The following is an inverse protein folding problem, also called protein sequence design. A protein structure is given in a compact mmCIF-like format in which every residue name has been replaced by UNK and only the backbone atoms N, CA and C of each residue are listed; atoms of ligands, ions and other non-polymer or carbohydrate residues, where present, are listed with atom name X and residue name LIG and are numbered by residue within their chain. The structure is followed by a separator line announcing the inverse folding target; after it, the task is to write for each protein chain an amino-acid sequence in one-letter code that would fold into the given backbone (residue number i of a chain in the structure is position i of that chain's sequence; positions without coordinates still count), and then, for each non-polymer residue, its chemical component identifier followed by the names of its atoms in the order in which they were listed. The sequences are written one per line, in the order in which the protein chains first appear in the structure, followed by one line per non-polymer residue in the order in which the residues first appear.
data_IF_935098792363
#
_entry.id   IF_935098792363
#
_cell.length_a   1.000
_cell.length_b   1.000
_cell.length_c   1.000
_cell.angle_alpha   90.00
_cell.angle_beta   90.00
_cell.angle_gamma   90.00
#
_symmetry.space_group_name_H-M   'P 1'
#
loop_
_entity.id
_entity.type
_entity.pdbx_description
1 polymer ?
#
# COMPACT_ATOMS: atom_id res chain seq x y z
N UNK A 1 20.63 -34.79 6.01
CA UNK A 1 22.28 -33.84 5.92
C UNK A 1 22.32 -33.12 4.36
N UNK A 2 22.90 -32.19 4.53
CA UNK A 2 22.72 -31.22 3.02
C UNK A 2 24.03 -30.97 2.37
N UNK A 3 24.31 -30.74 1.15
CA UNK A 3 25.38 -30.61 1.36
C UNK A 3 25.53 -29.17 -0.31
N UNK A 4 25.84 -28.36 -0.25
CA UNK A 4 25.94 -27.22 -0.83
C UNK A 4 27.09 -26.77 -1.64
N UNK A 5 27.04 -27.04 -3.10
CA UNK A 5 28.13 -26.86 -3.89
C UNK A 5 28.45 -25.40 -4.33
N UNK A 6 29.50 -24.64 -4.16
CA UNK A 6 29.76 -23.43 -4.75
C UNK A 6 29.97 -23.23 -5.96
N UNK A 7 29.55 -21.95 -6.59
CA UNK A 7 30.58 -21.86 -8.35
C UNK A 7 30.56 -22.71 -9.45
N UNK A 8 29.25 -23.08 -9.36
CA UNK A 8 29.13 -24.47 -10.60
C UNK A 8 28.31 -23.76 -11.52
N UNK A 9 29.40 -23.76 -12.72
CA UNK A 9 29.23 -23.08 -13.77
C UNK A 9 27.85 -23.65 -14.84
N UNK A 10 27.55 -22.62 -15.40
CA UNK A 10 25.95 -22.74 -16.38
C UNK A 10 26.31 -24.31 -17.31
N UNK A 11 25.33 -25.48 -17.10
CA UNK A 11 25.71 -26.12 -18.41
C UNK A 11 25.02 -27.74 -17.72
N UNK A 12 25.02 -28.77 -17.76
CA UNK A 12 24.16 -30.10 -17.68
C UNK A 12 25.15 -31.21 -16.70
N UNK A 13 24.95 -31.56 -15.81
CA UNK A 13 26.00 -32.06 -14.50
C UNK A 13 25.08 -33.16 -14.38
N UNK A 14 25.78 -34.29 -14.31
CA UNK A 14 25.58 -35.41 -13.49
C UNK A 14 26.21 -35.42 -12.03
N UNK A 15 25.20 -35.72 -10.69
CA UNK A 15 25.18 -35.40 -9.38
C UNK A 15 25.60 -36.90 -8.97
N UNK A 16 26.48 -37.25 -8.22
CA UNK A 16 26.57 -38.41 -7.59
C UNK A 16 27.18 -38.26 -6.03
N UNK A 17 26.51 -39.39 -5.10
CA UNK A 17 26.79 -39.08 -4.03
C UNK A 17 27.00 -40.37 -3.37
N UNK A 18 27.66 -41.05 -2.07
CA UNK A 18 27.65 -41.99 -1.47
C UNK A 18 28.13 -41.77 -0.23
N UNK A 19 27.42 -42.79 0.58
CA UNK A 19 28.52 -42.65 2.04
C UNK A 19 29.83 -43.53 2.09
N UNK A 20 30.27 -42.88 3.17
CA UNK A 20 31.24 -43.76 3.76
C UNK A 20 31.15 -43.66 5.10
N UNK A 21 31.43 -45.24 5.65
CA UNK A 21 31.42 -45.47 7.31
C UNK A 21 32.67 -45.02 8.00
N UNK A 22 32.46 -45.28 9.38
CA UNK A 22 33.85 -45.13 9.96
C UNK A 22 34.97 -45.67 9.95
N UNK A 23 34.71 -46.97 9.10
CA UNK A 23 35.65 -48.13 8.41
C UNK A 23 36.28 -47.95 7.04
N UNK A 24 36.15 -46.66 6.46
CA UNK A 24 36.20 -46.12 5.31
C UNK A 24 35.74 -47.23 4.13
N UNK A 25 34.78 -47.72 4.68
CA UNK A 25 33.90 -49.15 3.41
C UNK A 25 32.93 -48.02 3.27
N UNK A 26 33.08 -47.51 1.61
CA UNK A 26 32.09 -47.02 0.48
C UNK A 26 30.36 -47.75 0.03
N UNK A 27 29.60 -46.72 0.23
CA UNK A 27 28.26 -47.15 -0.37
C UNK A 27 27.89 -47.30 -1.95
N UNK A 28 27.50 -47.96 -2.69
CA UNK A 28 27.42 -47.40 -3.71
C UNK A 28 26.79 -46.24 -4.27
N UNK A 29 26.73 -45.75 -5.77
CA UNK A 29 26.98 -44.37 -5.76
C UNK A 29 25.27 -44.00 -6.13
N UNK A 30 24.97 -42.87 -5.15
CA UNK A 30 23.84 -42.31 -5.85
C UNK A 30 23.23 -41.73 -6.68
N UNK A 31 23.04 -41.41 -8.09
CA UNK A 31 23.50 -40.84 -9.27
C UNK A 31 21.82 -40.45 -9.72
N UNK A 32 22.44 -38.50 -9.92
CA UNK A 32 21.32 -37.80 -10.43
C UNK A 32 21.86 -37.43 -11.92
N UNK A 33 21.75 -37.72 -12.93
CA UNK A 33 21.69 -37.48 -14.35
C UNK A 33 21.39 -36.21 -14.88
N UNK A 34 21.85 -35.42 -15.53
CA UNK A 34 21.63 -34.97 -16.62
C UNK A 34 20.63 -33.24 -15.86
N UNK A 35 20.91 -33.48 -15.11
CA UNK A 35 20.81 -32.07 -13.71
C UNK A 35 21.01 -30.65 -14.55
N UNK A 36 20.21 -30.09 -15.23
CA UNK A 36 20.79 -28.54 -15.67
C UNK A 36 20.81 -27.16 -14.99
N UNK A 37 21.97 -27.20 -14.55
CA UNK A 37 22.55 -25.72 -13.68
C UNK A 37 22.25 -24.48 -14.58
N UNK A 38 21.24 -23.61 -14.63
CA UNK A 38 21.00 -22.73 -15.74
C UNK A 38 21.50 -21.46 -14.68
N UNK A 39 22.03 -21.22 -13.49
CA UNK A 39 23.18 -20.65 -12.80
C UNK A 39 22.43 -18.88 -12.59
N UNK A 40 22.93 -17.79 -12.19
CA UNK A 40 22.16 -16.68 -11.45
C UNK A 40 21.56 -15.41 -13.09
N UNK A 41 21.88 -16.34 -14.41
CA UNK A 41 21.38 -15.52 -15.39
C UNK A 41 20.36 -15.97 -15.62
N UNK A 42 19.06 -16.78 -15.40
CA UNK A 42 17.99 -17.88 -15.93
C UNK A 42 17.08 -16.76 -15.17
N UNK A 43 16.14 -16.48 -15.80
CA UNK A 43 14.68 -15.68 -14.98
C UNK A 43 14.36 -16.99 -13.88
N UNK A 44 13.75 -16.95 -13.23
CA UNK A 44 13.02 -17.48 -12.37
C UNK A 44 11.82 -18.02 -12.57
N UNK A 45 10.91 -19.35 -12.58
CA UNK A 45 9.84 -19.53 -13.09
C UNK A 45 8.39 -18.63 -12.70
N UNK A 46 7.55 -18.45 -13.15
CA UNK A 46 6.36 -17.95 -13.22
C UNK A 46 5.77 -18.70 -11.75
N UNK A 47 5.25 -17.45 -11.03
CA UNK A 47 4.12 -18.34 -10.12
C UNK A 47 3.34 -18.73 -10.50
N UNK A 48 2.77 -20.12 -9.82
CA UNK A 48 1.75 -21.26 -10.11
C UNK A 48 0.21 -21.19 -8.99
N UNK A 49 -1.26 -21.22 -9.64
CA UNK A 49 -2.19 -20.98 -8.80
C UNK A 49 -2.10 -20.06 -8.00
N UNK A 50 -1.60 -18.59 -8.58
CA UNK A 50 -1.93 -17.59 -7.63
C UNK A 50 -3.20 -16.91 -7.91
N UNK A 51 -3.60 -16.38 -6.56
CA UNK A 51 -5.22 -16.32 -6.54
C UNK A 51 -5.52 -15.35 -5.10
N UNK A 52 -6.52 -14.75 -5.37
CA UNK A 52 -6.89 -13.88 -4.40
C UNK A 52 -8.18 -14.12 -3.37
N UNK A 53 -8.33 -13.87 -2.46
CA UNK A 53 -9.70 -13.88 -1.67
C UNK A 53 -9.80 -13.31 -1.04
N UNK A 54 -11.03 -12.25 -0.94
CA UNK A 54 -10.96 -10.62 -0.40
C UNK A 54 -12.15 -11.90 1.38
N UNK A 55 -11.67 -11.17 2.51
CA UNK A 55 -12.37 -11.95 4.01
C UNK A 55 -11.83 -10.80 4.71
N UNK A 56 -13.03 -10.67 5.57
CA UNK A 56 -12.74 -9.29 6.53
C UNK A 56 -11.83 -7.94 6.02
N UNK A 57 -11.97 -7.52 4.58
CA UNK A 57 -11.94 -6.27 4.67
C UNK A 57 -10.18 -6.39 4.35
N UNK A 58 -9.61 -8.11 3.62
CA UNK A 58 -8.21 -8.22 3.45
C UNK A 58 -8.22 -8.79 2.38
N UNK A 59 -6.97 -8.63 1.89
CA UNK A 59 -6.90 -9.66 0.45
C UNK A 59 -6.02 -10.96 0.90
N UNK A 60 -6.76 -11.79 0.83
CA UNK A 60 -5.73 -12.98 1.08
C UNK A 60 -5.34 -13.62 0.25
N UNK A 61 -3.89 -13.66 -0.58
CA UNK A 61 -3.45 -13.84 -2.01
C UNK A 61 -2.47 -15.22 -1.44
N UNK A 62 -2.24 -16.01 -2.51
CA UNK A 62 -2.33 -17.53 -2.26
C UNK A 62 -1.43 -18.25 -3.87
N UNK A 63 -0.29 -18.56 -3.65
CA UNK A 63 0.05 -19.64 -4.69
C UNK A 63 0.78 -21.08 -4.56
N UNK A 64 0.92 -21.55 -5.60
CA UNK A 64 1.31 -22.82 -5.43
C UNK A 64 2.94 -22.56 -4.13
N UNK A 65 3.55 -23.85 -4.09
CA UNK A 65 5.05 -23.73 -3.82
C UNK A 65 6.05 -23.63 -4.49
N UNK A 66 7.15 -22.52 -4.66
CA UNK A 66 7.71 -22.38 -5.42
C UNK A 66 8.77 -24.03 -5.35
N UNK A 67 9.70 -24.13 -6.89
CA UNK A 67 10.25 -25.32 -6.62
C UNK A 67 11.51 -24.77 -6.65
N UNK A 68 11.65 -23.38 -7.47
CA UNK A 68 12.99 -23.04 -8.42
C UNK A 68 14.12 -22.59 -6.42
N UNK A 69 15.07 -23.24 -6.29
CA UNK A 69 15.78 -23.21 -5.55
C UNK A 69 16.54 -21.99 -4.82
N UNK A 70 16.70 -20.72 -6.23
CA UNK A 70 17.37 -19.91 -6.38
C UNK A 70 16.32 -19.36 -5.56
N UNK A 71 14.86 -19.19 -5.95
CA UNK A 71 13.84 -18.31 -4.96
C UNK A 71 14.16 -18.58 -3.84
N UNK A 72 13.95 -19.57 -3.75
CA UNK A 72 13.53 -20.41 -2.00
C UNK A 72 15.33 -20.13 -1.45
N UNK A 73 16.28 -19.80 -1.04
CA UNK A 73 17.13 -19.94 -0.45
C UNK A 73 18.04 -18.22 -0.93
N UNK A 74 17.43 -17.02 -0.50
CA UNK A 74 17.74 -16.04 -0.88
C UNK A 74 16.66 -15.10 -1.61
N UNK A 75 16.15 -15.72 -2.64
CA UNK A 75 14.65 -14.76 -3.67
C UNK A 75 13.32 -14.57 -2.15
N UNK A 76 12.43 -13.95 -3.18
CA UNK A 76 11.70 -13.61 -2.75
C UNK A 76 9.93 -13.68 -3.91
N UNK A 77 9.06 -13.51 -3.01
CA UNK A 77 7.81 -12.93 -4.38
C UNK A 77 7.60 -11.21 -3.89
N UNK A 78 7.77 -10.27 -5.00
CA UNK A 78 6.84 -9.10 -4.99
C UNK A 78 5.95 -9.02 -5.07
N UNK A 79 4.90 -8.56 -4.73
CA UNK A 79 3.49 -8.30 -5.29
C UNK A 79 3.06 -6.91 -5.39
N UNK A 80 2.59 -6.36 -6.42
CA UNK A 80 2.49 -5.22 -7.02
C UNK A 80 0.85 -4.78 -7.21
N UNK A 81 0.23 -3.45 -6.70
CA UNK A 81 -1.07 -3.49 -7.24
C UNK A 81 -1.12 -2.21 -8.10
N UNK A 82 -2.45 -2.39 -8.92
CA UNK A 82 -2.77 -1.17 -9.43
C UNK A 82 -4.41 -0.71 -9.51
N UNK A 83 -4.64 -0.05 -9.90
CA UNK A 83 -6.31 0.53 -10.04
C UNK A 83 -6.79 -0.22 -10.89
N UNK A 84 -6.39 -1.07 -12.22
CA UNK A 84 -6.47 -1.09 -13.58
C UNK A 84 -7.17 -2.58 -13.56
N UNK A 85 -8.64 -2.63 -13.35
CA UNK A 85 -9.39 -3.65 -13.36
C UNK A 85 -9.15 -5.13 -14.38
N UNK A 86 -8.52 -4.58 -15.74
CA UNK A 86 -8.40 -5.59 -16.91
C UNK A 86 -7.28 -5.08 -17.76
N UNK A 87 -6.06 -5.79 -18.59
CA UNK A 87 -5.22 -5.40 -19.09
C UNK A 87 -4.15 -5.08 -18.24
N UNK A 88 -4.14 -4.91 -16.77
CA UNK A 88 -3.05 -4.77 -15.56
C UNK A 88 -1.70 -5.28 -16.43
N UNK A 89 -0.62 -4.55 -16.46
CA UNK A 89 0.78 -4.89 -16.87
C UNK A 89 1.70 -4.80 -15.80
N UNK A 90 2.55 -5.48 -14.99
CA UNK A 90 3.69 -5.29 -14.11
C UNK A 90 4.20 -3.94 -14.01
N UNK A 91 4.30 -2.98 -14.93
CA UNK A 91 4.59 -1.49 -14.82
C UNK A 91 3.67 -0.70 -14.20
N UNK A 92 2.50 -1.18 -14.28
CA UNK A 92 1.11 0.09 -14.19
C UNK A 92 0.91 -0.32 -12.50
N UNK A 93 1.76 -1.33 -11.53
CA UNK A 93 1.49 -1.52 -10.56
C UNK A 93 2.46 -0.70 -9.90
N UNK A 94 2.45 -0.57 -8.33
CA UNK A 94 3.05 -0.06 -7.23
C UNK A 94 3.21 -1.48 -5.97
N UNK A 95 4.52 -1.51 -5.66
CA UNK A 95 4.97 -2.48 -4.77
C UNK A 95 3.79 -2.02 -3.48
N UNK A 96 3.16 -3.40 -3.22
CA UNK A 96 2.25 -3.61 -1.88
C UNK A 96 3.00 -4.26 -1.03
N UNK A 97 3.28 -4.09 0.27
CA UNK A 97 3.59 -5.08 1.11
C UNK A 97 5.29 -5.09 1.02
N UNK A 98 5.81 -5.60 2.02
CA UNK A 98 7.25 -6.01 1.88
C UNK A 98 7.82 -7.32 0.41
N UNK A 99 8.83 -7.68 0.37
CA UNK A 99 9.01 -8.80 -0.17
C UNK A 99 8.65 -10.17 0.66
N UNK A 100 7.79 -11.49 0.04
CA UNK A 100 7.60 -12.53 0.61
C UNK A 100 9.02 -12.99 0.79
N UNK A 101 9.27 -13.84 1.39
CA UNK A 101 10.32 -15.35 1.60
C UNK A 101 9.61 -16.03 0.34
N UNK A 102 10.81 -16.39 -0.36
CA UNK A 102 10.31 -17.77 -1.56
C UNK A 102 9.81 -18.69 -0.94
N UNK A 103 10.31 -19.32 0.38
CA UNK A 103 9.34 -20.43 1.31
C UNK A 103 8.18 -19.96 1.31
N UNK A 104 7.20 -19.47 1.48
CA UNK A 104 6.07 -18.67 1.57
C UNK A 104 5.20 -19.37 0.24
N UNK A 105 4.04 -19.26 0.81
CA UNK A 105 2.99 -19.53 -0.13
C UNK A 105 1.21 -18.75 -0.21
N UNK A 106 1.59 -17.81 0.82
CA UNK A 106 0.71 -17.03 1.03
C UNK A 106 0.97 -15.53 1.25
N UNK A 107 0.05 -14.31 1.56
CA UNK A 107 0.20 -13.25 1.94
C UNK A 107 -1.00 -12.36 2.26
N UNK A 108 -1.33 -11.85 3.17
CA UNK A 108 -2.17 -11.19 3.82
C UNK A 108 -2.07 -9.50 3.84
N UNK A 109 -2.59 -8.97 2.31
CA UNK A 109 -2.66 -7.29 2.20
C UNK A 109 -3.98 -6.92 2.25
N UNK A 110 -4.11 -5.35 2.75
CA UNK A 110 -5.30 -4.40 2.35
C UNK A 110 -5.51 -4.80 1.22
N UNK A 111 -7.17 -5.04 1.36
CA UNK A 111 -8.17 -5.04 -0.10
C UNK A 111 -8.31 -3.32 -0.38
N UNK A 112 -7.50 -3.66 -1.80
CA UNK A 112 -8.18 -2.79 -2.67
C UNK A 112 -8.95 -3.21 -3.40
N UNK A 113 -9.83 -2.11 -4.44
CA UNK A 113 -10.11 -2.63 -5.93
C UNK A 113 -9.22 -2.25 -6.91
N UNK A 114 -8.87 -3.32 -7.91
CA UNK A 114 -8.21 -3.46 -8.92
C UNK A 114 -7.12 -4.35 -9.02
N UNK A 115 -6.41 -4.61 -9.80
CA UNK A 115 -5.34 -5.89 -9.99
C UNK A 115 -3.85 -6.05 -8.93
N UNK A 116 -3.88 -6.99 -8.37
CA UNK A 116 -2.63 -7.35 -8.10
C UNK A 116 -2.11 -8.77 -8.68
N UNK A 117 -0.75 -8.21 -8.67
CA UNK A 117 0.15 -8.65 -9.37
C UNK A 117 1.45 -9.26 -8.94
N UNK A 118 1.94 -11.09 -8.98
CA UNK A 118 2.87 -11.27 -8.34
C UNK A 118 4.11 -11.63 -9.21
N UNK A 119 5.19 -11.28 -8.91
CA UNK A 119 6.50 -11.98 -9.69
C UNK A 119 6.95 -12.34 -8.55
N UNK A 120 7.92 -14.09 -8.99
CA UNK A 120 8.91 -14.38 -8.53
C UNK A 120 10.11 -13.65 -8.78
N UNK A 121 11.16 -13.86 -7.71
CA UNK A 121 12.83 -12.68 -7.48
C UNK A 121 13.51 -13.69 -6.88
N UNK A 122 14.93 -14.18 -7.89
CA UNK A 122 15.79 -15.19 -7.30
C UNK A 122 16.67 -14.12 -6.54
N UNK A 123 17.48 -14.99 -5.79
CA UNK A 123 18.81 -14.24 -4.98
C UNK A 123 19.71 -13.22 -5.94
N UNK A 124 19.91 -13.78 -7.20
CA UNK A 124 20.22 -12.39 -7.94
C UNK A 124 19.50 -11.37 -8.65
N UNK A 125 18.19 -10.97 -7.76
CA UNK A 125 17.64 -10.02 -8.24
C UNK A 125 16.69 -9.90 -9.18
N UNK A 126 16.71 -10.91 -10.11
CA UNK A 126 16.18 -11.31 -11.55
C UNK A 126 14.26 -11.82 -11.07
N UNK A 127 13.61 -10.76 -11.95
CA UNK A 127 11.88 -11.03 -12.08
C UNK A 127 11.76 -12.57 -12.94
N UNK A 128 11.04 -13.44 -12.54
CA UNK A 128 10.27 -14.49 -13.46
C UNK A 128 9.29 -13.48 -14.27
N UNK A 129 9.48 -13.96 -15.75
CA UNK A 129 8.97 -13.50 -17.18
C UNK A 129 7.55 -13.02 -17.16
N UNK A 130 6.72 -13.52 -16.58
CA UNK A 130 5.35 -13.05 -16.37
C UNK A 130 4.81 -13.05 -14.92
N UNK A 131 4.14 -11.91 -15.03
CA UNK A 131 3.34 -11.50 -13.47
C UNK A 131 2.38 -12.52 -13.52
N UNK A 132 1.92 -12.90 -12.66
CA UNK A 132 0.23 -13.63 -12.20
C UNK A 132 -0.69 -12.49 -11.52
N UNK A 133 -1.74 -12.08 -11.96
CA UNK A 133 -3.09 -10.94 -11.83
C UNK A 133 -3.91 -12.35 -10.96
N UNK A 134 -4.20 -11.10 -10.22
CA UNK A 134 -5.20 -11.48 -9.56
C UNK A 134 -6.65 -10.46 -9.59
N UNK A 135 -7.35 -9.90 -10.35
CA UNK A 135 -8.39 -8.89 -10.02
C UNK A 135 -9.53 -9.02 -8.82
N UNK A 136 -9.60 -7.73 -8.15
CA UNK A 136 -11.00 -7.56 -7.38
C UNK A 136 -11.73 -5.74 -7.39
N UNK A 137 -12.92 -6.33 -7.86
CA UNK A 137 -13.58 -5.33 -8.52
C UNK A 137 -14.68 -5.27 -6.59
N UNK A 138 -14.01 -5.73 -5.92
CA UNK A 138 -14.58 -5.63 -4.40
C UNK A 138 -14.24 -4.03 -3.49
N UNK A 139 -15.09 -3.07 -3.79
CA UNK A 139 -15.21 -1.87 -3.15
C UNK A 139 -14.26 -2.25 -1.87
N UNK A 140 -13.66 -0.96 -1.39
CA UNK A 140 -13.51 -1.16 -0.01
C UNK A 140 -14.13 -0.57 0.75
N UNK A 141 -14.84 -2.17 1.82
CA UNK A 141 -16.02 -2.38 2.49
C UNK A 141 -16.45 -1.08 3.54
N UNK A 142 -15.66 -0.23 4.11
CA UNK A 142 -15.60 0.27 4.94
C UNK A 142 -15.89 2.09 4.50
N UNK A 143 -16.65 2.88 4.77
CA UNK A 143 -17.00 4.09 4.55
C UNK A 143 -16.47 4.78 5.77
N UNK A 144 -15.30 5.38 4.75
CA UNK A 144 -14.26 6.60 5.88
C UNK A 144 -14.43 7.85 4.78
N UNK A 145 -14.45 8.95 6.08
CA UNK A 145 -14.69 10.05 5.67
C UNK A 145 -13.32 10.33 5.16
N UNK A 146 -13.25 10.95 3.56
CA UNK A 146 -12.27 11.85 3.26
C UNK A 146 -11.59 12.98 4.38
N UNK A 147 -10.61 13.14 5.45
CA UNK A 147 -10.52 14.17 5.70
C UNK A 147 -9.95 15.53 5.19
N UNK A 148 -8.38 14.54 4.48
CA UNK A 148 -7.61 15.50 3.89
C UNK A 148 -7.04 14.58 2.40
N UNK A 149 -6.86 15.23 1.50
CA UNK A 149 -6.60 14.38 0.25
C UNK A 149 -5.46 15.51 -0.22
N UNK A 150 -4.04 14.96 -0.33
CA UNK A 150 -3.13 15.48 -1.05
C UNK A 150 -3.05 14.96 -2.03
N UNK A 151 -2.76 16.06 -3.19
CA UNK A 151 -2.51 15.69 -4.59
C UNK A 151 -1.64 16.26 -5.47
N UNK A 152 -0.48 15.64 -5.82
CA UNK A 152 0.30 16.18 -6.45
C UNK A 152 0.27 16.45 -7.76
N UNK A 153 -0.35 15.51 -8.70
CA UNK A 153 0.15 15.97 -10.43
C UNK A 153 -1.38 16.35 -11.01
N UNK A 154 -1.51 17.18 -11.73
CA UNK A 154 -0.08 16.99 -12.76
C UNK A 154 1.23 17.82 -12.60
N UNK A 155 1.32 18.75 -11.32
CA UNK A 155 2.31 20.02 -11.70
C UNK A 155 3.43 19.55 -10.12
N UNK A 156 3.27 18.69 -9.58
CA UNK A 156 4.00 17.88 -8.84
C UNK A 156 4.92 19.24 -8.73
N UNK A 157 4.69 20.18 -7.62
CA UNK A 157 5.03 21.06 -7.11
C UNK A 157 6.07 21.09 -6.01
N UNK A 158 6.56 20.00 -5.06
CA UNK A 158 6.80 19.39 -4.18
C UNK A 158 8.42 19.85 -4.53
N UNK A 159 9.46 19.54 -3.65
CA UNK A 159 10.41 19.40 -3.53
C UNK A 159 11.50 18.30 -4.53
N UNK A 160 12.51 18.28 -5.40
CA UNK A 160 13.11 17.22 -6.32
C UNK A 160 14.09 16.89 -5.94
N UNK A 161 15.17 15.57 -6.11
CA UNK A 161 16.51 15.70 -5.85
C UNK A 161 16.88 14.45 -7.41
N UNK A 162 17.15 14.96 -8.41
CA UNK A 162 17.27 13.96 -9.54
C UNK A 162 16.24 13.67 -10.28
N UNK A 163 15.04 14.45 -10.44
CA UNK A 163 14.03 13.95 -10.90
C UNK A 163 13.38 15.52 -11.40
N UNK A 164 12.86 15.44 -12.80
CA UNK A 164 11.94 16.54 -12.95
C UNK A 164 10.77 16.80 -13.40
N UNK A 165 9.57 17.76 -13.83
CA UNK A 165 8.41 17.27 -14.43
C UNK A 165 8.28 18.01 -16.06
N UNK A 166 8.45 17.10 -17.00
CA UNK A 166 8.01 16.92 -18.41
C UNK A 166 6.94 16.50 -18.46
N UNK A 167 6.17 17.96 -19.35
CA UNK A 167 4.46 17.43 -19.76
C UNK A 167 3.91 17.05 -19.14
N UNK A 168 4.03 17.78 -17.38
CA UNK A 168 3.08 17.14 -16.61
C UNK A 168 3.41 15.87 -16.14
N UNK A 169 4.45 15.05 -16.19
CA UNK A 169 4.92 13.88 -15.91
C UNK A 169 6.18 13.54 -14.81
N UNK A 170 6.02 13.76 -13.61
CA UNK A 170 7.37 13.38 -13.38
C UNK A 170 8.38 12.39 -13.54
N UNK A 171 9.34 12.53 -13.38
CA UNK A 171 10.69 12.06 -14.43
C UNK A 171 11.80 11.77 -13.62
N UNK A 172 12.82 10.98 -13.87
CA UNK A 172 14.40 10.93 -13.49
C UNK A 172 14.35 12.06 -14.38
N UNK A 173 15.86 12.60 -13.92
CA UNK A 173 16.53 13.26 -14.84
C UNK A 173 17.62 12.55 -15.89
N UNK A 174 18.23 13.35 -16.80
CA UNK A 174 19.09 12.52 -17.86
C UNK A 174 20.68 13.07 -17.25
N UNK A 175 21.53 12.69 -17.10
CA UNK A 175 22.64 12.92 -16.76
C UNK A 175 23.49 12.99 -18.14
N UNK A 176 22.93 12.94 -19.07
CA UNK A 176 23.15 13.41 -20.76
C UNK A 176 22.42 12.64 -21.55
N UNK A 177 22.54 13.04 -22.89
CA UNK A 177 21.80 12.79 -23.70
C UNK A 177 21.61 10.84 -23.82
N UNK A 178 20.74 10.38 -23.38
CA UNK A 178 20.45 9.08 -23.24
C UNK A 178 20.67 8.56 -22.15
N UNK A 179 21.25 8.66 -20.76
CA UNK A 179 21.74 8.36 -19.69
C UNK A 179 20.35 8.85 -19.01
N UNK A 180 20.16 8.12 -18.25
CA UNK A 180 19.02 8.61 -16.48
C UNK A 180 19.51 8.38 -15.80
N UNK A 181 19.41 8.82 -14.90
CA UNK A 181 19.49 8.91 -13.56
C UNK A 181 19.49 7.51 -12.48
N UNK A 182 20.61 7.04 -11.77
CA UNK A 182 20.12 5.67 -10.99
C UNK A 182 18.78 6.02 -10.04
N UNK A 183 18.76 7.00 -9.59
CA UNK A 183 18.22 7.44 -8.65
C UNK A 183 17.13 9.04 -8.69
N UNK A 184 15.92 8.99 -7.71
CA UNK A 184 15.38 10.21 -7.60
C UNK A 184 14.38 10.10 -6.38
N UNK A 185 14.14 11.13 -6.09
CA UNK A 185 13.14 11.26 -4.46
C UNK A 185 12.34 12.89 -4.63
N UNK A 186 11.17 12.72 -4.75
CA UNK A 186 10.13 13.85 -5.20
C UNK A 186 9.79 13.52 -3.58
N UNK A 187 9.53 14.92 -2.88
CA UNK A 187 8.80 14.75 -1.90
C UNK A 187 7.40 15.78 -1.68
N UNK A 188 6.48 15.23 -1.42
CA UNK A 188 5.33 16.05 -1.28
C UNK A 188 5.10 17.22 -0.94
N UNK A 189 4.63 18.56 -1.72
CA UNK A 189 4.76 19.89 -1.81
C UNK A 189 4.23 19.92 0.14
N UNK A 190 3.10 19.64 0.10
CA UNK A 190 2.06 19.55 1.94
C UNK A 190 2.10 17.97 2.56
N UNK A 191 2.74 18.59 3.79
CA UNK A 191 2.06 17.52 4.61
C UNK A 191 0.44 17.39 4.90
N UNK A 192 -0.16 16.43 5.31
CA UNK A 192 -1.35 16.44 5.98
C UNK A 192 -1.29 16.72 7.88
N UNK A 193 -2.25 17.73 7.78
CA UNK A 193 -2.05 17.78 9.68
C UNK A 193 -3.68 17.80 9.78
N UNK A 194 -3.80 16.40 10.72
CA UNK A 194 -5.52 16.39 11.31
C UNK A 194 -6.26 17.28 12.65
N UNK A 195 -4.89 18.40 12.33
CA UNK A 195 -5.33 19.18 14.05
C UNK A 195 -5.01 18.19 15.30
N UNK A 196 -5.17 17.02 15.19
CA UNK A 196 -5.45 15.93 16.71
C UNK A 196 -4.75 15.09 16.28
N UNK A 197 -4.27 14.29 17.01
CA UNK A 197 -3.91 12.66 16.93
C UNK A 197 -4.82 11.45 16.81
N UNK A 198 -5.06 10.84 15.66
CA UNK A 198 -6.38 10.19 14.89
C UNK A 198 -6.01 8.76 14.75
N UNK A 199 -7.14 8.26 14.60
CA UNK A 199 -6.81 6.52 13.99
C UNK A 199 -6.97 7.06 13.00
N UNK A 200 -6.78 6.83 11.63
CA UNK A 200 -6.89 7.28 10.36
C UNK A 200 -6.41 6.08 9.31
N UNK A 201 -7.09 5.90 8.18
CA UNK A 201 -6.90 4.95 7.36
C UNK A 201 -6.25 5.88 6.13
N UNK A 202 -5.07 5.33 5.39
CA UNK A 202 -4.37 6.05 4.58
C UNK A 202 -4.75 5.01 3.75
N UNK A 203 -5.05 5.77 2.48
CA UNK A 203 -4.89 5.19 0.91
C UNK A 203 -4.10 5.88 -0.11
N UNK A 204 -3.59 5.65 -0.88
CA UNK A 204 -2.99 5.93 -1.45
C UNK A 204 -2.91 5.86 -3.34
N UNK A 205 -2.81 6.41 -4.50
CA UNK A 205 -2.84 6.21 -5.75
C UNK A 205 -1.60 6.85 -6.11
N UNK A 206 -0.50 6.04 -6.51
CA UNK A 206 0.51 6.28 -7.57
C UNK A 206 0.75 4.95 -9.00
N UNK A 207 0.48 6.13 -10.31
CA UNK A 207 0.38 5.88 -11.44
C UNK A 207 1.42 5.62 -12.24
N UNK A 208 2.18 5.16 -12.41
CA UNK A 208 3.58 5.15 -13.12
C UNK A 208 3.45 4.37 -14.13
N UNK A 209 4.79 4.52 -15.19
CA UNK A 209 4.95 3.44 -16.08
C UNK A 209 6.43 3.74 -16.50
N UNK A 210 7.04 2.81 -17.31
CA UNK A 210 8.49 2.89 -17.48
C UNK A 210 8.33 3.06 -19.39
N UNK A 211 9.24 3.76 -20.03
CA UNK A 211 9.61 3.79 -21.29
C UNK A 211 11.00 4.00 -21.49
N UNK A 212 11.40 3.76 -22.68
CA UNK A 212 12.83 3.67 -23.03
C UNK A 212 13.27 5.24 -23.30
N UNK A 213 14.24 6.07 -23.25
CA UNK A 213 14.87 7.30 -23.05
C UNK A 213 15.63 7.32 -24.46
N UNK A 214 15.88 6.63 -24.88
CA UNK A 214 16.34 6.68 -25.85
C UNK A 214 16.02 5.86 -27.20
N UNK A 215 16.17 6.18 -28.55
CA UNK A 215 15.67 5.39 -29.64
C UNK A 215 17.40 4.17 -30.11
N UNK A 216 16.56 3.04 -29.42
CA UNK A 216 17.42 2.15 -29.46
C UNK A 216 18.17 1.52 -30.68
N UNK A 217 16.73 1.58 -31.17
CA UNK A 217 16.94 1.06 -33.04
C UNK A 217 18.20 1.78 -33.44
N UNK A 218 18.02 3.15 -33.34
CA UNK A 218 18.94 4.01 -34.18
C UNK A 218 20.36 3.52 -34.25
N UNK A 219 20.39 3.57 -32.50
CA UNK A 219 22.29 3.35 -31.85
C UNK A 219 22.62 1.63 -32.19
N UNK A 220 21.83 1.23 -32.18
CA UNK A 220 22.59 -0.70 -32.04
C UNK A 220 23.43 -0.30 -33.47
N UNK A 221 24.41 -1.53 -33.16
CA UNK A 221 25.67 -1.89 -34.06
C UNK A 221 25.54 -3.44 -34.06
N UNK A 222 24.77 -4.35 -33.17
CA UNK A 222 24.65 -5.63 -33.22
C UNK A 222 23.40 -5.75 -34.26
N UNK A 223 23.54 -7.00 -35.03
CA UNK A 223 22.65 -7.73 -35.80
C UNK A 223 21.26 -7.74 -34.84
N UNK A 224 19.70 -8.10 -35.43
CA UNK A 224 18.76 -7.73 -35.16
C UNK A 224 18.15 -8.86 -34.44
N UNK A 225 18.91 -9.96 -35.00
CA UNK A 225 18.78 -11.55 -34.30
C UNK A 225 19.31 -11.72 -33.16
N UNK A 226 20.07 -10.80 -32.64
CA UNK A 226 21.19 -10.84 -31.34
C UNK A 226 20.16 -9.63 -29.88
N UNK A 227 19.21 -9.23 -30.13
CA UNK A 227 18.63 -8.22 -29.15
C UNK A 227 17.81 -8.70 -28.68
N UNK A 228 17.59 -8.52 -27.67
CA UNK A 228 16.64 -9.02 -26.19
C UNK A 228 15.05 -8.37 -26.20
N UNK A 229 15.18 -7.01 -26.77
CA UNK A 229 13.99 -6.13 -26.90
C UNK A 229 14.20 -5.26 -28.00
N UNK A 230 13.25 -5.00 -28.47
CA UNK A 230 12.55 -3.80 -29.06
C UNK A 230 12.37 -2.35 -28.41
N UNK A 231 12.63 -1.61 -29.11
CA UNK A 231 12.20 -0.31 -28.84
C UNK A 231 10.74 0.10 -28.34
N UNK A 232 10.96 0.49 -26.99
CA UNK A 232 9.26 0.21 -26.64
C UNK A 232 8.47 -0.93 -25.42
N UNK A 233 9.71 -1.74 -25.71
CA UNK A 233 9.41 -2.26 -24.21
C UNK A 233 9.83 -1.76 -22.81
N UNK A 234 8.38 -1.73 -21.88
CA UNK A 234 9.06 -1.20 -20.79
C UNK A 234 9.75 -2.51 -20.11
N UNK A 235 10.52 -2.06 -19.21
CA UNK A 235 11.64 -2.52 -18.34
C UNK A 235 11.09 -2.48 -17.06
N UNK A 236 11.30 -3.41 -15.72
CA UNK A 236 10.74 -4.15 -14.86
C UNK A 236 12.26 -3.69 -14.08
N UNK A 237 13.42 -3.12 -14.42
CA UNK A 237 14.71 -2.99 -13.65
C UNK A 237 14.51 -1.52 -13.03
N UNK A 238 13.10 -0.53 -13.14
CA UNK A 238 12.35 0.31 -12.71
C UNK A 238 11.73 0.08 -11.30
N UNK A 239 11.60 0.94 -10.05
CA UNK A 239 10.43 0.82 -9.46
C UNK A 239 9.84 2.55 -8.65
N UNK A 240 9.32 2.63 -8.50
CA UNK A 240 8.65 3.94 -7.85
C UNK A 240 7.98 3.28 -6.48
N UNK A 241 8.55 3.66 -5.58
CA UNK A 241 8.55 3.93 -3.97
C UNK A 241 7.59 4.71 -3.44
N UNK A 242 6.52 4.66 -2.80
CA UNK A 242 5.53 4.90 -2.17
C UNK A 242 6.31 5.31 -0.45
N UNK A 243 6.57 6.43 0.29
CA UNK A 243 7.32 6.30 1.34
C UNK A 243 6.84 7.38 1.87
N UNK A 244 6.45 7.04 3.73
CA UNK A 244 5.53 7.72 4.90
C UNK A 244 6.55 7.94 5.99
N UNK A 245 6.38 8.99 6.77
CA UNK A 245 6.42 9.26 7.76
C UNK A 245 5.31 10.17 8.71
N UNK A 246 5.31 10.00 9.78
CA UNK A 246 4.28 10.41 10.46
C UNK A 246 4.94 11.06 11.97
N UNK A 247 3.86 11.98 12.44
CA UNK A 247 4.34 12.82 14.06
C UNK A 247 2.86 12.70 15.08
N UNK A 248 3.04 12.15 16.15
CA UNK A 248 1.73 12.06 17.12
C UNK A 248 2.37 13.54 17.58
N UNK A 249 3.01 13.59 18.11
CA UNK A 249 3.46 15.36 19.11
C UNK A 249 3.92 16.59 17.94
N UNK A 250 3.58 17.55 18.05
CA UNK A 250 4.37 19.04 17.44
C UNK A 250 5.02 19.87 18.72
N UNK A 251 6.20 20.20 18.24
CA UNK A 251 6.68 20.37 19.29
C UNK A 251 6.43 21.90 19.04
N UNK A 252 6.17 23.05 19.78
CA UNK A 252 5.83 24.58 19.32
C UNK A 252 7.37 25.11 18.64
N UNK A 253 8.94 24.36 18.86
CA UNK A 253 9.48 25.32 18.72
C UNK A 253 10.10 24.62 17.77
N UNK A 254 10.15 23.29 17.44
CA UNK A 254 10.84 22.66 16.25
C UNK A 254 9.94 21.99 15.40
N UNK A 255 8.72 22.03 15.24
CA UNK A 255 7.46 21.62 14.38
C UNK A 255 7.44 19.90 15.04
N UNK A 256 6.82 18.82 14.05
CA UNK A 256 6.35 18.27 14.35
C UNK A 256 7.60 16.70 14.64
N UNK A 257 7.08 16.11 15.63
CA UNK A 257 8.68 15.14 15.95
C UNK A 257 8.29 13.85 15.21
N UNK A 258 9.42 13.88 13.85
CA UNK A 258 8.85 12.89 13.20
C UNK A 258 9.57 11.52 13.15
N UNK A 259 8.72 10.70 12.70
CA UNK A 259 9.39 9.24 12.67
C UNK A 259 10.50 8.87 11.69
N UNK A 260 11.19 7.77 11.67
CA UNK A 260 11.84 7.62 10.31
C UNK A 260 10.95 7.06 8.80
N UNK A 261 11.61 7.35 7.59
CA UNK A 261 10.95 7.18 6.47
C UNK A 261 10.36 5.40 6.38
N UNK A 262 9.38 5.12 5.92
CA UNK A 262 9.42 3.46 5.70
C UNK A 262 8.30 3.51 4.73
N UNK A 263 8.36 2.65 3.89
CA UNK A 263 8.03 2.33 2.80
C UNK A 263 6.03 2.04 3.49
N UNK A 264 5.24 3.10 2.61
CA UNK A 264 4.40 3.18 2.51
C UNK A 264 2.93 1.98 2.39
N UNK A 265 2.58 1.63 3.39
CA UNK A 265 1.68 0.71 3.23
C UNK A 265 0.48 1.16 3.72
N UNK A 266 -0.86 0.29 2.56
CA UNK A 266 -2.40 1.09 2.86
C UNK A 266 -2.34 0.51 4.19
N UNK A 267 -3.05 1.15 5.28
CA UNK A 267 -3.49 0.69 6.94
C UNK A 267 -4.06 2.19 7.53
N UNK A 268 -4.02 1.74 8.74
CA UNK A 268 -4.82 2.20 10.04
C UNK A 268 -3.84 3.05 10.81
N UNK A 269 -3.33 4.10 10.49
CA UNK A 269 -2.42 4.80 11.49
C UNK A 269 -2.69 5.65 12.86
N UNK A 270 -2.24 5.82 13.79
CA UNK A 270 -2.54 6.97 14.72
C UNK A 270 -1.59 7.92 14.67
N UNK A 271 -1.80 8.63 14.11
CA UNK A 271 -1.04 9.86 13.98
C UNK A 271 -1.77 11.29 13.50
N UNK A 272 -1.00 12.62 13.94
CA UNK A 272 -1.60 14.08 13.94
C UNK A 272 -0.70 14.49 12.61
N UNK A 273 0.25 14.24 12.56
CA UNK A 273 0.63 14.46 10.90
C UNK A 273 1.39 13.32 10.21
N UNK A 274 1.29 13.91 8.51
CA UNK A 274 1.92 13.00 7.79
C UNK A 274 2.30 13.46 6.37
N UNK A 275 3.56 12.82 6.41
CA UNK A 275 4.03 13.21 5.38
C UNK A 275 4.90 12.12 4.17
N UNK A 276 5.05 12.47 2.88
CA UNK A 276 5.26 11.73 1.81
C UNK A 276 6.53 11.82 0.99
N UNK A 277 6.74 10.94 0.69
CA UNK A 277 7.97 10.94 -0.87
C UNK A 277 7.65 9.75 -1.20
N UNK A 278 7.76 10.14 -2.62
CA UNK A 278 8.24 9.04 -3.67
C UNK A 278 10.08 9.02 -4.20
N UNK A 279 10.54 7.41 -3.70
CA UNK A 279 11.68 7.01 -3.85
C UNK A 279 11.46 6.19 -5.64
N UNK A 280 12.50 7.01 -6.38
CA UNK A 280 12.29 6.16 -7.61
C UNK A 280 14.15 5.01 -7.99
N UNK A 281 14.08 3.97 -7.79
CA UNK A 281 15.07 3.25 -8.32
C UNK A 281 15.16 2.63 -10.01
N UNK A 282 16.21 2.90 -10.43
CA UNK A 282 16.80 2.72 -11.88
C UNK A 282 18.03 1.65 -11.84
N UNK A 283 17.89 0.59 -12.31
CA UNK A 283 18.88 -0.27 -13.11
C UNK A 283 19.34 -0.16 -14.09
N UNK A 284 18.31 0.26 -15.29
CA UNK A 284 18.54 0.08 -16.49
C UNK A 284 18.53 1.89 -17.11
N UNK A 285 19.60 2.09 -17.24
CA UNK A 285 19.79 3.94 -17.73
C UNK A 285 19.59 4.30 -18.90
N UNK A 286 19.21 3.00 -19.45
CA UNK A 286 18.35 3.83 -21.08
C UNK A 286 16.90 3.97 -20.79
N UNK A 287 16.04 3.55 -19.64
CA UNK A 287 15.01 3.64 -19.35
C UNK A 287 14.73 4.66 -18.56
N UNK A 288 13.19 5.89 -18.29
CA UNK A 288 12.96 6.21 -17.51
C UNK A 288 11.12 5.92 -17.24
N UNK A 289 11.28 6.34 -15.60
CA UNK A 289 9.55 6.35 -15.31
C UNK A 289 8.87 7.82 -15.53
N UNK A 290 7.73 7.30 -15.60
CA UNK A 290 6.68 8.27 -15.65
C UNK A 290 6.01 8.29 -15.12
N UNK A 291 5.98 8.73 -13.73
CA UNK A 291 4.84 9.06 -12.58
C UNK A 291 3.69 9.99 -13.36
N UNK A 292 2.35 9.63 -13.53
CA UNK A 292 1.14 10.22 -14.38
C UNK A 292 0.24 10.72 -13.52
N UNK A 293 0.20 10.05 -12.38
CA UNK A 293 -0.82 9.96 -11.27
C UNK A 293 -0.46 9.83 -9.50
N UNK A 294 -0.40 10.89 -8.76
CA UNK A 294 0.20 10.73 -7.45
C UNK A 294 -0.59 11.67 -7.12
N UNK A 295 -1.55 10.58 -5.58
CA UNK A 295 -2.66 11.41 -4.48
C UNK A 295 -2.64 10.41 -3.08
N UNK A 296 -2.11 10.92 -1.82
CA UNK A 296 -2.65 10.28 -1.07
C UNK A 296 -3.76 11.00 -0.41
N UNK A 297 -4.65 9.91 0.22
CA UNK A 297 -5.94 10.66 0.97
C UNK A 297 -6.08 9.94 2.24
N UNK A 298 -6.27 10.40 3.30
CA UNK A 298 -6.28 10.27 4.99
C UNK A 298 -7.93 10.24 5.02
N UNK A 299 -8.58 9.33 5.65
CA UNK A 299 -9.46 8.91 6.13
C UNK A 299 -9.31 8.25 7.44
N UNK A 300 -11.10 8.87 8.05
CA UNK A 300 -11.18 8.45 9.72
C UNK A 300 -12.48 7.44 8.96
N UNK A 301 -12.64 6.63 9.92
CA UNK A 301 -13.90 5.91 10.42
C UNK A 301 -15.05 6.44 10.72
N UNK A 302 -16.43 6.01 10.16
CA UNK A 302 -17.53 6.65 10.86
C UNK A 302 -17.51 6.15 12.06
N UNK A 303 -18.03 6.83 13.00
CA UNK A 303 -18.44 6.82 14.64
C UNK A 303 -19.83 6.60 14.57
N UNK A 304 -20.20 6.01 15.67
CA UNK A 304 -21.56 6.15 16.62
C UNK A 304 -21.25 5.84 17.93
N UNK A 305 -21.63 7.14 18.72
CA UNK A 305 -21.99 6.60 19.93
C UNK A 305 -23.72 7.04 20.57
N UNK A 306 -23.99 6.20 21.29
CA UNK A 306 -25.92 6.32 21.59
C UNK A 306 -25.88 6.05 23.13
N UNK A 307 -26.49 5.87 23.40
CA UNK A 307 -27.23 5.47 25.14
C UNK A 307 -28.83 5.46 25.33
N UNK A 308 -29.44 4.71 25.98
CA UNK A 308 -30.58 4.30 26.29
C UNK A 308 -31.03 5.05 27.11
N UNK A 309 -32.50 5.15 27.39
CA UNK A 309 -32.99 5.82 29.00
C UNK A 309 -32.23 6.59 29.51
N UNK A 310 -31.87 7.20 28.78
CA UNK A 310 -31.31 8.35 29.51
C UNK A 310 -32.54 9.89 30.00
N UNK A 311 -32.73 10.13 31.27
CA UNK A 311 -33.27 10.94 31.84
C UNK A 311 -32.88 12.11 31.53
N UNK A 312 -33.99 12.94 30.89
CA UNK A 312 -33.62 14.61 30.94
C UNK A 312 -34.04 15.51 31.96
N UNK A 313 -33.63 16.18 32.12
CA UNK A 313 -33.88 17.67 33.47
C UNK A 313 -35.06 18.19 32.78
N UNK A 314 -36.12 18.82 33.40
CA UNK A 314 -37.02 19.92 32.99
C UNK A 314 -36.64 20.90 32.57
N UNK A 315 -34.85 21.35 33.03
CA UNK A 315 -34.59 22.73 32.32
C UNK A 315 -32.99 22.49 31.78
N UNK A 316 -33.07 21.28 30.92
CA UNK A 316 -32.14 20.92 30.21
C UNK A 316 -31.45 19.76 30.76
N UNK A 317 -31.04 19.30 29.51
CA UNK A 317 -29.85 18.03 29.88
C UNK A 317 -28.37 17.96 29.49
N UNK A 318 -27.28 18.59 29.47
CA UNK A 318 -25.92 18.34 28.91
C UNK A 318 -25.28 16.54 28.47
N UNK A 319 -25.40 16.26 27.71
CA UNK A 319 -24.69 14.89 26.73
C UNK A 319 -23.24 15.16 26.43
N UNK A 320 -22.15 14.53 27.51
CA UNK A 320 -21.18 14.35 26.79
C UNK A 320 -20.85 13.21 25.90
N UNK A 321 -19.95 12.86 25.14
CA UNK A 321 -19.12 12.17 24.21
C UNK A 321 -18.13 10.80 25.00
N UNK A 322 -18.38 10.03 24.92
CA UNK A 322 -16.98 9.72 25.93
C UNK A 322 -16.20 9.67 25.06
N UNK A 323 -15.57 10.11 23.58
CA UNK A 323 -14.81 10.75 22.86
C UNK A 323 -14.80 11.75 22.04
N UNK A 324 -14.37 13.00 22.00
CA UNK A 324 -14.45 13.91 20.91
C UNK A 324 -14.50 13.06 19.49
N UNK A 325 -15.54 13.58 18.66
CA UNK A 325 -15.68 13.42 17.11
C UNK A 325 -14.33 14.54 16.82
N UNK A 326 -14.25 13.70 15.86
CA UNK A 326 -13.40 15.16 14.29
C UNK A 326 -14.02 15.76 13.75
N UNK A 327 -15.37 15.97 14.10
CA UNK A 327 -16.35 16.97 12.93
C UNK A 327 -17.37 16.75 13.82
N UNK A 328 -18.35 17.72 13.96
CA UNK A 328 -19.46 17.91 14.52
C UNK A 328 -20.65 16.83 14.33
N UNK A 329 -21.26 16.10 15.49
CA UNK A 329 -21.73 14.64 14.51
C UNK A 329 -23.71 15.46 14.41
N UNK A 330 -24.01 14.45 13.46
CA UNK A 330 -25.56 14.55 13.82
C UNK A 330 -26.13 13.41 14.52
N UNK A 331 -27.21 14.34 15.57
CA UNK A 331 -27.85 13.73 16.64
C UNK A 331 -29.26 13.46 16.24
N UNK A 332 -29.40 12.17 16.18
CA UNK A 332 -30.72 11.54 16.37
C UNK A 332 -31.26 11.08 18.03
N UNK A 333 -32.76 11.58 18.27
CA UNK A 333 -33.40 11.74 19.27
C UNK A 333 -34.68 11.09 19.16
N UNK A 334 -34.95 10.00 20.31
CA UNK A 334 -36.33 9.18 20.05
C UNK A 334 -36.54 9.62 21.74
N UNK A 335 -37.72 10.31 21.87
CA UNK A 335 -38.60 10.20 23.45
C UNK A 335 -39.06 9.11 23.24
N UNK A 336 -38.74 8.15 24.42
CA UNK A 336 -39.42 6.86 24.60
C UNK A 336 -40.64 7.05 25.58
N UNK A 337 -41.40 8.22 26.33
CA UNK A 337 -42.33 8.33 27.31
C UNK A 337 -42.97 9.88 27.07
N UNK A 338 -43.06 10.00 25.92
CA UNK A 338 -43.75 11.04 24.77
C UNK A 338 -45.40 10.79 25.23
N UNK A 339 -45.91 12.34 25.73
CA UNK A 339 -47.45 12.72 25.39
C UNK A 339 -47.99 13.05 23.99
N UNK A 340 -48.59 13.58 24.09
CA UNK A 340 -49.45 14.18 22.84
C UNK A 340 -49.17 15.89 22.86
N UNK A 341 -48.51 16.24 21.53
CA UNK A 341 -48.13 17.45 21.90
C UNK A 341 -46.65 17.79 22.66
N UNK A 342 -46.00 16.88 23.11
CA UNK A 342 -44.21 16.49 23.64
C UNK A 342 -43.51 17.02 22.52
N UNK A 343 -42.39 17.89 22.29
CA UNK A 343 -41.13 17.68 21.59
C UNK A 343 -40.02 18.07 22.40
N UNK A 344 -39.01 17.93 21.55
CA UNK A 344 -37.51 18.50 22.08
C UNK A 344 -36.36 19.39 21.34
N UNK A 345 -35.68 19.99 22.02
CA UNK A 345 -34.83 20.56 21.11
C UNK A 345 -33.66 20.31 21.50
N UNK A 346 -32.53 20.58 20.29
CA UNK A 346 -31.33 20.14 20.70
C UNK A 346 -30.42 21.87 20.70
N UNK A 347 -30.49 22.55 21.50
CA UNK A 347 -29.96 23.72 22.25
C UNK A 347 -28.58 23.78 21.54
N UNK A 348 -27.38 22.64 21.60
CA UNK A 348 -25.88 22.78 21.61
C UNK A 348 -25.68 21.71 21.04
N UNK A 349 -25.08 21.66 19.92
CA UNK A 349 -24.13 20.56 19.55
C UNK A 349 -23.05 20.24 18.92
N UNK A 350 -21.75 20.03 19.50
CA UNK A 350 -20.87 20.11 19.49
C UNK A 350 -20.05 18.98 19.15
N UNK A 351 -18.69 19.06 18.80
CA UNK A 351 -17.38 17.14 18.78
C UNK A 351 -17.75 16.80 20.48
N UNK A 352 -17.72 17.24 21.16
CA UNK A 352 -17.83 17.04 22.32
C UNK A 352 -18.67 16.45 23.68
N UNK A 353 -20.08 16.75 23.01
CA UNK A 353 -21.04 16.93 23.38
C UNK A 353 -22.29 17.53 22.78
N UNK A 354 -24.14 17.32 22.90
CA UNK A 354 -24.79 17.89 23.25
C UNK A 354 -25.92 18.68 24.02
N UNK A 355 -26.64 19.55 24.23
CA UNK A 355 -27.46 20.05 25.10
C UNK A 355 -28.97 19.75 24.42
N UNK A 356 -29.81 19.12 25.06
CA UNK A 356 -31.56 18.77 25.02
C UNK A 356 -32.12 18.93 26.17
N UNK A 357 -33.66 19.41 25.58
CA UNK A 357 -34.86 20.17 26.39
C UNK A 357 -35.79 19.79 25.59
N UNK A 358 -36.53 18.68 26.59
CA UNK A 358 -37.74 18.32 26.23
C UNK A 358 -38.85 19.26 26.60
N UNK A 359 -39.86 19.41 26.02
CA UNK A 359 -41.21 20.37 26.20
C UNK A 359 -42.44 19.62 26.39
N UNK A 360 -43.50 20.28 26.96
CA UNK A 360 -45.14 19.73 26.85
C UNK A 360 -45.15 20.60 25.99
N UNK A 361 -46.79 20.68 25.40
CA UNK A 361 -47.59 21.46 24.41
C UNK A 361 -47.57 22.49 25.36
N UNK A 362 -47.39 23.11 26.23
CA UNK A 362 -47.49 24.34 26.35
C UNK A 362 -46.07 25.04 26.42
N UNK A 363 -45.22 24.95 26.00
CA UNK A 363 -43.53 25.06 26.00
C UNK A 363 -43.04 25.12 27.09
N UNK A 364 -44.24 24.53 28.26
CA UNK A 364 -43.09 24.10 29.76
C UNK A 364 -42.17 22.98 29.21
N UNK A 365 -40.76 23.21 29.89
CA UNK A 365 -39.60 22.16 30.39
C UNK A 365 -40.29 21.20 31.16
N UNK A 366 -40.17 19.39 30.45
CA UNK A 366 -40.44 18.29 31.37
C UNK A 366 -39.63 17.17 31.53
N UNK A 367 -39.61 16.60 32.40
CA UNK A 367 -38.77 15.17 32.30
C UNK A 367 -39.32 14.59 31.71
N UNK A 368 -38.11 13.81 30.61
CA UNK A 368 -38.28 12.77 29.87
C UNK A 368 -37.14 11.50 29.28
N UNK A 369 -37.80 10.77 29.59
CA UNK A 369 -36.75 9.52 28.82
C UNK A 369 -36.48 9.57 27.53
N UNK A 370 -34.67 9.72 27.00
CA UNK A 370 -34.66 9.85 25.89
C UNK A 370 -33.69 8.94 25.27
N UNK A 371 -34.15 7.83 23.98
CA UNK A 371 -32.75 7.00 23.59
C UNK A 371 -32.04 8.25 22.29
N UNK A 372 -30.62 8.08 22.21
CA UNK A 372 -29.79 9.89 21.55
C UNK A 372 -28.75 8.37 20.82
N UNK A 373 -28.59 8.89 19.26
CA UNK A 373 -27.80 8.40 18.43
C UNK A 373 -26.85 9.54 17.69
N UNK A 374 -25.62 9.42 17.86
CA UNK A 374 -24.88 10.92 17.40
C UNK A 374 -23.70 10.57 16.83
N UNK A 375 -23.66 10.43 15.32
CA UNK A 375 -22.89 10.05 14.15
C UNK A 375 -22.06 11.35 13.44
N UNK A 376 -20.80 10.66 13.17
CA UNK A 376 -19.64 11.42 12.68
C UNK A 376 -18.79 10.44 12.38
N UNK A 377 -17.20 10.95 12.90
CA UNK A 377 -16.06 10.73 12.61
C UNK A 377 -14.85 10.79 13.17
N UNK A 378 -13.98 10.09 13.33
CA UNK A 378 -12.79 10.08 14.18
C UNK A 378 -12.87 10.18 15.34
N UNK A 379 -12.02 9.35 16.29
CA UNK A 379 -12.08 9.38 17.93
C UNK A 379 -10.69 10.09 18.51
N UNK A 380 -10.83 11.19 18.97
CA UNK A 380 -9.39 11.49 19.81
C UNK A 380 -9.47 10.55 21.42
N UNK A 381 -7.94 10.42 21.21
CA UNK A 381 -7.51 9.40 22.33
C UNK A 381 -6.88 9.92 23.40
#
# INVERSE_FOLDING_TARGET
LSARIEDVPVGLYDFRVRSINSMNVKSAWAQLSSQPVAGLTAPPADLSNFSMRALDGQAHISWARITDLDVINGGYVRIRHTNVLSGAQWQDGNDIGEAISGTQTHSVLPMLPGTYMAKAVDEGGRFSVNAKLASSNVPNIMDFNSVVTVTEHPLFTGAKTDMSVVSNVLQLDAISSGVIEGSGTYYFANSADLGGSYTSRVTANLSSSTAISTDLFDSRVANIDSWENFDGEPSDQLSATLQMRIATVDDPAAGPVWSDWSPFLVGDYFARFYEFRVVVTNDDANYNISITALSVTVDMPDRTERAFDVTTAANGSGISFAHAFHAKPSVGITMQDANTGDYFRVTSNTRTGFTVQCFNSANTGIVRSINWIATSYGKEI
#
